data_IF_904073814064
#
_entry.id   IF_904073814064
#
_cell.length_a   1.000
_cell.length_b   1.000
_cell.length_c   1.000
_cell.angle_alpha   90.00
_cell.angle_beta   90.00
_cell.angle_gamma   90.00
#
_symmetry.space_group_name_H-M   'P 1'
#
loop_
_entity.id
_entity.type
_entity.pdbx_description
1 polymer ?
#
# COMPACT_ATOMS: atom_id res chain seq x y z
N UNK A 1 -77.86 12.73 2.96
CA UNK A 1 -76.90 12.54 3.94
C UNK A 1 -75.66 11.87 2.89
N UNK A 2 -74.81 13.06 3.15
CA UNK A 2 -73.23 13.20 2.92
C UNK A 2 -72.14 13.28 4.10
N UNK A 3 -71.92 12.56 4.28
CA UNK A 3 -70.70 11.96 5.12
C UNK A 3 -68.99 12.56 4.35
N UNK A 4 -68.81 14.23 5.04
CA UNK A 4 -67.24 14.92 5.02
C UNK A 4 -65.98 13.51 5.48
N UNK A 5 -65.49 13.39 4.87
CA UNK A 5 -64.13 12.61 5.14
C UNK A 5 -62.90 13.67 5.59
N UNK A 6 -62.08 13.97 6.87
CA UNK A 6 -61.55 14.62 6.47
C UNK A 6 -60.15 14.02 6.52
N UNK A 7 -58.63 14.27 5.89
CA UNK A 7 -58.01 13.93 5.89
C UNK A 7 -56.90 14.69 6.25
N UNK A 8 -56.38 14.07 7.44
CA UNK A 8 -55.37 14.60 8.31
C UNK A 8 -53.70 13.83 7.77
N UNK A 9 -53.27 15.12 6.62
CA UNK A 9 -51.98 14.59 6.40
C UNK A 9 -50.97 15.04 7.81
N UNK A 10 -49.84 14.28 7.84
CA UNK A 10 -49.09 14.28 8.86
C UNK A 10 -47.73 14.52 8.15
N UNK A 11 -47.60 15.86 8.74
CA UNK A 11 -46.09 16.49 8.13
C UNK A 11 -44.79 15.64 8.71
N UNK A 12 -44.25 14.39 8.77
CA UNK A 12 -43.04 14.16 9.09
C UNK A 12 -41.87 14.76 9.12
N UNK A 13 -41.31 15.55 9.89
CA UNK A 13 -40.56 16.50 9.74
C UNK A 13 -39.22 15.70 9.64
N UNK A 14 -38.48 15.45 8.61
CA UNK A 14 -37.04 15.29 8.48
C UNK A 14 -36.11 15.57 10.08
N UNK A 15 -35.52 14.45 10.43
CA UNK A 15 -34.27 15.16 11.98
C UNK A 15 -33.15 16.32 10.64
N UNK A 16 -32.75 16.74 11.91
CA UNK A 16 -31.65 18.06 11.49
C UNK A 16 -30.49 17.27 10.86
N UNK A 17 -29.65 17.76 9.96
CA UNK A 17 -28.41 16.82 10.08
C UNK A 17 -27.63 17.72 10.63
N UNK A 18 -26.67 16.37 11.15
CA UNK A 18 -26.06 16.97 12.86
C UNK A 18 -24.55 17.35 12.15
N UNK A 19 -24.45 18.31 13.18
CA UNK A 19 -23.02 18.46 12.89
C UNK A 19 -22.29 18.30 12.39
N UNK A 20 -20.98 18.12 11.46
CA UNK A 20 -20.41 17.70 11.39
C UNK A 20 -18.73 17.57 12.48
N UNK A 21 -18.25 16.35 12.70
CA UNK A 21 -17.48 16.44 13.91
C UNK A 21 -16.08 16.90 13.52
N UNK A 22 -15.97 17.69 14.93
CA UNK A 22 -14.76 18.79 15.11
C UNK A 22 -13.67 17.85 14.55
N UNK A 23 -12.73 18.88 13.53
CA UNK A 23 -11.41 18.36 13.54
C UNK A 23 -10.26 17.27 14.58
N UNK A 24 -9.95 16.67 14.12
CA UNK A 24 -9.11 15.28 15.11
C UNK A 24 -7.74 15.87 15.00
N UNK A 25 -7.82 16.91 16.56
CA UNK A 25 -6.41 17.34 16.49
C UNK A 25 -4.84 16.38 16.70
N UNK A 26 -5.65 14.77 16.63
CA UNK A 26 -3.83 14.25 16.37
C UNK A 26 -3.78 13.50 14.96
N UNK A 27 -4.25 14.11 14.20
CA UNK A 27 -4.40 13.45 12.88
C UNK A 27 -2.75 13.42 12.35
N UNK A 28 -1.79 12.78 12.00
CA UNK A 28 -0.58 13.00 11.64
C UNK A 28 -0.80 13.06 10.14
N UNK A 29 0.53 13.92 9.43
CA UNK A 29 0.22 14.61 8.23
C UNK A 29 1.14 13.18 7.28
N UNK A 30 0.64 13.18 6.25
CA UNK A 30 1.13 11.92 5.49
C UNK A 30 2.16 12.27 5.14
N UNK A 31 3.49 11.52 5.52
CA UNK A 31 4.90 11.26 4.97
C UNK A 31 6.10 10.16 4.86
N UNK A 32 6.95 10.26 4.66
CA UNK A 32 7.32 9.25 4.41
C UNK A 32 7.24 8.43 5.75
N UNK A 33 7.64 9.03 6.81
CA UNK A 33 7.86 8.10 8.16
C UNK A 33 6.56 7.10 8.75
N UNK A 34 5.11 7.93 8.27
CA UNK A 34 4.14 7.34 7.91
C UNK A 34 3.91 6.70 7.65
N UNK A 35 4.39 6.00 6.25
CA UNK A 35 4.68 5.18 5.56
C UNK A 35 5.15 3.88 6.00
N UNK A 36 6.48 4.21 6.64
CA UNK A 36 7.35 3.09 7.63
C UNK A 36 6.95 2.71 8.81
N UNK A 37 5.97 3.78 9.38
CA UNK A 37 5.53 2.92 10.90
C UNK A 37 4.29 2.55 10.62
N UNK A 38 3.19 2.61 9.10
CA UNK A 38 2.27 1.86 8.97
C UNK A 38 1.14 2.51 9.43
N UNK A 39 1.03 4.28 10.28
CA UNK A 39 0.18 4.85 10.84
C UNK A 39 -0.67 5.76 9.95
N UNK A 40 -1.39 5.87 10.47
CA UNK A 40 -3.09 6.31 9.89
C UNK A 40 -2.37 7.85 9.76
N UNK A 41 -2.80 8.63 8.80
CA UNK A 41 -2.25 9.97 8.40
C UNK A 41 -3.50 10.84 7.65
N UNK A 42 -3.53 11.80 8.05
CA UNK A 42 -4.11 12.75 6.79
C UNK A 42 -3.49 13.52 5.66
N UNK A 43 -4.06 13.55 4.45
CA UNK A 43 -3.05 14.56 3.65
C UNK A 43 -3.28 15.71 3.58
N UNK A 44 -2.25 16.69 4.62
CA UNK A 44 -1.89 17.81 4.62
C UNK A 44 -1.00 18.54 4.34
N UNK A 45 -1.12 18.99 2.88
CA UNK A 45 0.12 19.74 1.82
C UNK A 45 -0.15 21.31 1.42
N UNK A 46 0.75 22.13 1.74
CA UNK A 46 0.11 23.59 1.49
C UNK A 46 0.97 23.91 0.47
N UNK A 47 0.53 23.51 -1.23
CA UNK A 47 0.78 23.94 -2.15
C UNK A 47 -0.24 24.93 -2.86
N UNK A 48 0.14 26.20 -3.21
CA UNK A 48 -1.07 26.59 -4.41
C UNK A 48 -1.32 25.70 -5.31
N UNK A 49 -2.43 26.25 -6.27
CA UNK A 49 -2.21 25.06 -7.30
C UNK A 49 -1.56 25.80 -8.84
N UNK A 50 -0.84 25.28 -9.52
CA UNK A 50 0.21 25.87 -10.54
C UNK A 50 -0.90 25.38 -11.91
N UNK A 51 -0.59 25.99 -13.02
CA UNK A 51 -1.37 25.48 -14.46
C UNK A 51 -0.27 24.24 -14.07
N UNK A 52 -1.20 22.90 -14.72
CA UNK A 52 -0.46 21.87 -15.16
C UNK A 52 -0.14 21.50 -15.86
N UNK A 53 1.07 20.80 -15.76
CA UNK A 53 2.16 20.87 -16.93
C UNK A 53 2.74 19.36 -16.89
N UNK A 54 2.83 18.24 -17.88
CA UNK A 54 3.37 17.47 -18.59
C UNK A 54 4.52 17.13 -17.65
N UNK A 55 5.46 17.76 -17.75
CA UNK A 55 6.96 18.10 -17.43
C UNK A 55 6.71 17.72 -15.72
N UNK A 56 5.86 18.50 -14.56
CA UNK A 56 5.70 18.23 -13.47
C UNK A 56 5.16 16.68 -13.27
N UNK A 57 4.05 16.22 -14.08
CA UNK A 57 3.80 14.96 -13.78
C UNK A 57 4.92 13.59 -14.10
N UNK A 58 5.90 14.36 -14.88
CA UNK A 58 6.55 13.41 -14.86
C UNK A 58 8.17 13.52 -13.46
N UNK A 59 8.18 14.67 -13.26
CA UNK A 59 8.46 14.87 -12.48
C UNK A 59 8.36 13.92 -10.69
N UNK A 60 6.79 14.16 -10.97
CA UNK A 60 6.41 13.81 -10.00
C UNK A 60 6.39 11.85 -9.51
N UNK A 61 6.35 11.65 -10.76
CA UNK A 61 6.22 9.43 -10.90
C UNK A 61 7.91 9.64 -10.56
N UNK A 62 8.63 10.34 -10.87
CA UNK A 62 10.02 10.10 -10.50
C UNK A 62 10.35 10.35 -9.36
N UNK A 63 10.05 11.12 -8.66
CA UNK A 63 10.12 11.63 -7.20
C UNK A 63 9.67 10.38 -6.42
N UNK A 64 8.04 10.13 -7.34
CA UNK A 64 7.53 8.52 -6.33
C UNK A 64 8.81 7.03 -6.33
N UNK A 65 8.93 7.31 -7.14
CA UNK A 65 9.92 6.29 -8.03
C UNK A 65 11.05 5.92 -6.97
N UNK A 66 11.66 7.33 -6.78
CA UNK A 66 12.59 7.45 -5.98
C UNK A 66 12.60 7.53 -4.50
N UNK A 67 11.59 7.72 -4.01
CA UNK A 67 10.81 7.28 -2.59
C UNK A 67 10.41 5.82 -2.73
N UNK A 68 10.02 5.23 -3.43
CA UNK A 68 9.97 3.82 -3.43
C UNK A 68 10.93 3.19 -3.00
N UNK A 69 11.67 3.47 -4.34
CA UNK A 69 13.40 2.68 -3.75
C UNK A 69 14.03 2.93 -2.55
N UNK A 70 13.86 4.31 -1.85
CA UNK A 70 14.16 4.43 -0.61
C UNK A 70 13.44 3.98 0.50
N UNK A 71 12.07 3.74 0.32
CA UNK A 71 11.34 2.65 1.48
C UNK A 71 11.68 1.13 1.18
N UNK A 72 12.22 0.46 -0.13
CA UNK A 72 12.66 -0.27 -0.52
C UNK A 72 13.30 -0.81 0.27
N UNK A 73 14.84 0.06 0.20
CA UNK A 73 16.01 -0.03 1.17
C UNK A 73 15.89 -0.34 2.63
N UNK A 74 14.93 1.12 2.50
CA UNK A 74 14.56 0.81 4.82
C UNK A 74 13.90 -0.68 4.95
N UNK A 75 12.59 -1.18 4.56
CA UNK A 75 11.56 -2.60 4.59
C UNK A 75 12.95 -3.98 4.12
N UNK A 76 13.93 -3.54 3.51
CA UNK A 76 14.58 -4.49 3.28
C UNK A 76 15.99 -4.62 4.19
N UNK A 77 15.69 -3.85 4.90
CA UNK A 77 17.38 -3.43 5.78
C UNK A 77 16.22 -4.24 7.36
N UNK A 78 15.50 -3.51 7.33
CA UNK A 78 14.76 -4.35 8.86
C UNK A 78 15.70 -3.90 9.89
N UNK A 79 15.89 -4.67 11.05
CA UNK A 79 16.90 -4.27 12.02
C UNK A 79 18.65 -4.94 11.68
N UNK A 80 18.17 -5.45 10.59
CA UNK A 80 19.74 -5.60 10.51
C UNK A 80 20.77 -4.67 9.68
N UNK A 81 21.90 -4.85 9.69
CA UNK A 81 23.21 -3.63 9.06
C UNK A 81 22.52 -3.38 7.64
N UNK A 82 22.27 -4.21 6.94
CA UNK A 82 22.80 -4.62 5.59
C UNK A 82 21.13 -4.54 4.97
N UNK A 83 20.88 -4.04 3.45
CA UNK A 83 19.16 -4.68 3.52
C UNK A 83 19.70 -6.01 2.46
N UNK A 84 18.66 -7.39 2.76
CA UNK A 84 18.31 -7.94 2.55
C UNK A 84 18.32 -8.10 0.92
N UNK A 85 19.04 -8.30 -0.29
CA UNK A 85 19.10 -7.81 -1.41
C UNK A 85 18.04 -8.93 -2.28
N UNK A 86 17.04 -9.94 -1.74
CA UNK A 86 16.33 -10.27 -2.16
C UNK A 86 14.85 -9.75 -1.83
N UNK A 87 14.76 -9.28 -1.00
CA UNK A 87 13.46 -8.64 -0.15
C UNK A 87 13.64 -7.18 -0.93
N UNK A 88 14.83 -6.51 -1.42
CA UNK A 88 15.24 -5.47 -1.56
C UNK A 88 14.89 -5.59 -3.42
N UNK A 89 15.16 -6.47 -3.86
CA UNK A 89 14.85 -6.66 -5.47
C UNK A 89 13.18 -7.15 -5.63
N UNK A 90 12.79 -7.89 -4.60
CA UNK A 90 11.05 -8.29 -4.82
C UNK A 90 10.67 -6.75 -4.66
N UNK A 91 11.27 -6.03 -3.68
CA UNK A 91 9.97 -4.38 -3.68
C UNK A 91 9.99 -3.64 -4.75
N UNK A 92 11.63 -3.70 -5.79
CA UNK A 92 11.73 -2.82 -6.61
C UNK A 92 11.25 -3.23 -8.18
N UNK A 93 10.92 -4.65 -7.78
CA UNK A 93 9.79 -5.44 -9.26
C UNK A 93 8.25 -4.50 -8.95
N UNK A 94 8.13 -3.77 -7.83
CA UNK A 94 6.99 -3.74 -7.41
C UNK A 94 6.76 -1.93 -6.71
N UNK A 95 7.97 -1.21 -7.39
CA UNK A 95 7.77 -0.05 -7.82
C UNK A 95 7.08 0.67 -8.71
N UNK A 96 6.94 0.45 -9.81
CA UNK A 96 6.51 0.51 -11.15
C UNK A 96 4.72 0.45 -10.76
N UNK A 97 3.71 -0.35 -10.23
CA UNK A 97 2.61 -0.38 -10.44
C UNK A 97 2.49 0.35 -9.12
N UNK A 98 3.34 0.29 -8.04
CA UNK A 98 2.93 1.31 -7.35
C UNK A 98 2.66 3.22 -7.57
N UNK A 99 3.57 3.21 -8.08
CA UNK A 99 3.98 4.42 -8.45
C UNK A 99 2.56 5.07 -9.24
N UNK A 100 1.83 3.97 -10.32
CA UNK A 100 1.12 4.69 -11.57
C UNK A 100 0.43 5.83 -11.12
N UNK A 101 0.02 6.04 -9.86
CA UNK A 101 -1.05 7.10 -10.10
C UNK A 101 -0.37 8.34 -9.39
N UNK A 102 0.96 8.37 -9.49
CA UNK A 102 1.86 9.46 -8.57
C UNK A 102 2.17 10.55 -9.54
N UNK A 103 1.53 10.52 -10.97
CA UNK A 103 1.28 11.49 -11.91
C UNK A 103 0.68 13.10 -11.08
N UNK A 104 -0.27 12.63 -10.54
CA UNK A 104 -1.04 13.67 -10.20
C UNK A 104 -2.11 14.19 -11.17
N UNK A 105 -2.46 15.72 -11.26
CA UNK A 105 -2.51 16.44 -12.78
C UNK A 105 -1.19 17.73 -12.83
N UNK A 106 -0.03 17.41 -12.34
CA UNK A 106 0.91 18.22 -12.83
C UNK A 106 0.82 19.72 -12.13
N UNK A 107 -0.43 19.58 -11.35
CA UNK A 107 -0.25 21.42 -10.53
C UNK A 107 0.39 21.89 -9.47
N UNK A 108 0.65 20.34 -8.91
CA UNK A 108 1.24 20.15 -7.68
C UNK A 108 2.46 19.41 -7.39
N UNK A 109 3.43 19.55 -7.17
CA UNK A 109 4.69 18.66 -6.40
C UNK A 109 4.22 17.37 -5.69
N UNK A 110 4.57 16.58 -5.81
CA UNK A 110 4.48 14.97 -5.16
C UNK A 110 4.41 15.34 -3.45
N UNK A 111 5.20 16.03 -3.00
CA UNK A 111 5.47 15.91 -1.43
C UNK A 111 5.71 18.14 -1.44
N UNK A 112 5.43 18.64 -0.07
CA UNK A 112 5.78 19.87 0.33
C UNK A 112 7.14 19.86 0.73
N UNK A 113 8.00 21.58 1.04
CA UNK A 113 9.10 21.51 1.75
C UNK A 113 9.33 21.02 2.82
N UNK A 114 7.96 20.50 3.67
CA UNK A 114 7.94 20.03 4.99
C UNK A 114 8.22 17.94 4.71
N UNK A 115 8.16 17.86 3.43
CA UNK A 115 8.00 16.28 2.96
C UNK A 115 6.45 15.69 3.18
N UNK A 116 5.65 16.22 3.28
CA UNK A 116 4.09 16.09 3.48
C UNK A 116 3.61 15.57 2.02
N UNK A 117 3.17 14.64 2.05
CA UNK A 117 2.12 14.33 0.80
C UNK A 117 1.37 15.60 0.32
N UNK A 118 0.54 16.06 -0.72
CA UNK A 118 0.07 16.81 -1.67
C UNK A 118 -1.35 16.15 -1.33
N UNK A 119 -2.65 16.83 -1.01
CA UNK A 119 -3.88 16.39 -1.32
C UNK A 119 -4.16 15.38 -2.73
N UNK A 120 -4.02 15.84 -3.74
CA UNK A 120 -4.11 15.47 -4.96
C UNK A 120 -3.58 14.39 -4.83
N UNK A 121 -2.47 13.91 -4.13
CA UNK A 121 -1.91 12.45 -4.46
C UNK A 121 -1.89 11.40 -3.36
N UNK A 122 -3.34 11.75 -2.35
CA UNK A 122 -3.67 10.37 -1.84
C UNK A 122 -3.89 8.92 -2.38
N UNK A 123 -4.03 9.09 -3.62
CA UNK A 123 -3.80 7.75 -4.31
C UNK A 123 -2.74 6.67 -4.51
N UNK A 124 -2.16 7.77 -4.87
CA UNK A 124 0.06 7.75 -4.78
C UNK A 124 0.74 6.97 -3.94
N UNK A 125 0.31 7.93 -2.54
CA UNK A 125 0.43 7.64 -1.18
C UNK A 125 -0.14 6.37 -0.84
N UNK A 126 -1.17 6.12 -0.69
CA UNK A 126 -1.93 4.72 -0.70
C UNK A 126 -1.40 3.01 -1.29
N UNK A 127 -1.12 3.77 -2.68
CA UNK A 127 0.01 2.63 -3.40
C UNK A 127 1.32 2.33 -2.99
N UNK A 128 2.06 3.04 -2.31
CA UNK A 128 3.21 2.97 -1.85
C UNK A 128 3.10 2.97 -0.26
N UNK A 129 2.10 2.88 0.35
CA UNK A 129 1.86 2.67 2.18
C UNK A 129 1.10 1.04 1.50
N UNK A 130 0.58 0.26 0.31
CA UNK A 130 0.24 -1.11 0.08
C UNK A 130 1.93 -1.38 -0.64
N UNK A 131 2.64 -0.80 -1.04
CA UNK A 131 3.87 -1.44 -1.30
C UNK A 131 4.84 -1.62 -0.71
N UNK A 132 5.02 -1.30 0.77
CA UNK A 132 5.70 -1.09 1.87
C UNK A 132 5.09 -2.60 2.77
N UNK A 133 3.72 -2.19 2.96
CA UNK A 133 3.32 -3.28 3.97
C UNK A 133 3.17 -5.06 3.03
N UNK A 134 3.28 -4.75 1.78
CA UNK A 134 2.81 -5.64 1.04
C UNK A 134 4.73 -6.75 1.11
N UNK A 135 6.12 -5.73 1.54
CA UNK A 135 7.19 -6.47 0.81
C UNK A 135 7.69 -6.83 2.11
N UNK A 136 6.76 -5.79 3.67
CA UNK A 136 6.87 -6.11 5.08
C UNK A 136 6.41 -7.56 5.50
N UNK A 137 5.50 -8.02 4.94
CA UNK A 137 4.66 -8.93 5.17
C UNK A 137 5.40 -10.15 4.28
N UNK A 138 6.02 -10.11 3.04
CA UNK A 138 6.73 -11.19 2.56
C UNK A 138 7.90 -10.73 3.36
N UNK A 139 8.74 -10.27 3.69
CA UNK A 139 9.80 -10.18 4.51
C UNK A 139 10.03 -11.47 5.50
N UNK A 140 8.47 -11.17 6.78
CA UNK A 140 8.01 -11.88 7.67
C UNK A 140 8.02 -13.26 7.39
N UNK A 141 6.60 -13.28 6.70
CA UNK A 141 6.54 -14.39 6.24
C UNK A 141 7.22 -15.80 5.41
N UNK A 142 8.68 -15.13 4.80
CA UNK A 142 9.50 -15.80 3.75
C UNK A 142 10.32 -16.26 4.72
N UNK A 143 10.53 -15.20 5.63
CA UNK A 143 11.70 -15.86 6.85
C UNK A 143 11.14 -17.23 7.63
N UNK A 144 10.05 -17.54 7.95
CA UNK A 144 10.05 -18.54 8.69
C UNK A 144 9.63 -20.19 7.34
N UNK A 145 9.36 -19.66 6.46
CA UNK A 145 9.44 -21.05 5.65
C UNK A 145 10.67 -21.04 4.70
N UNK A 146 11.32 -19.63 4.50
CA UNK A 146 12.78 -19.97 4.03
C UNK A 146 13.84 -20.59 4.76
N UNK A 147 13.24 -20.44 6.50
CA UNK A 147 14.30 -21.12 7.37
C UNK A 147 14.16 -22.66 7.13
N UNK A 148 13.33 -23.09 7.30
CA UNK A 148 12.67 -24.42 6.91
C UNK A 148 13.72 -24.99 5.67
N UNK A 149 12.67 -24.64 4.31
CA UNK A 149 13.58 -24.61 2.91
C UNK A 149 15.40 -24.99 3.38
N UNK A 150 15.79 -24.48 3.87
CA UNK A 150 17.38 -24.55 3.97
C UNK A 150 17.65 -26.33 4.63
N UNK A 151 16.48 -27.21 5.08
CA UNK A 151 16.48 -28.24 5.65
C UNK A 151 16.04 -28.79 4.30
N UNK A 152 15.54 -28.52 3.51
CA UNK A 152 15.46 -29.14 1.94
C UNK A 152 16.79 -28.51 0.75
N UNK A 153 17.73 -28.31 1.25
CA UNK A 153 18.95 -28.05 0.70
C UNK A 153 18.76 -26.94 -0.22
N UNK A 154 17.40 -25.51 -0.06
CA UNK A 154 17.37 -24.44 -0.40
C UNK A 154 17.81 -23.25 -0.15
N UNK A 155 18.78 -22.67 -0.70
CA UNK A 155 19.50 -21.15 0.68
C UNK A 155 17.98 -20.43 0.64
N UNK A 156 17.95 -19.72 1.30
CA UNK A 156 17.40 -18.52 1.94
C UNK A 156 17.64 -17.66 0.53
N UNK A 157 18.26 -17.36 0.56
CA UNK A 157 18.23 -16.49 -1.48
C UNK A 157 17.42 -17.59 -2.48
N UNK A 158 17.46 -18.62 -2.70
CA UNK A 158 16.86 -19.12 -3.63
C UNK A 158 15.49 -19.52 -3.32
N UNK A 159 15.16 -19.54 -2.02
CA UNK A 159 13.90 -19.76 -1.39
C UNK A 159 12.86 -18.25 -1.51
N UNK A 160 13.44 -16.93 -1.26
CA UNK A 160 12.75 -15.89 -1.94
C UNK A 160 12.80 -15.72 -3.11
N UNK A 161 13.54 -15.87 -3.91
CA UNK A 161 13.48 -15.86 -5.46
C UNK A 161 12.50 -16.58 -6.13
N UNK A 162 12.09 -17.92 -5.28
CA UNK A 162 10.52 -18.91 -5.83
C UNK A 162 9.74 -18.61 -5.54
N UNK A 163 9.55 -17.72 -4.40
CA UNK A 163 8.73 -17.80 -3.40
C UNK A 163 7.44 -17.21 -4.22
N UNK A 164 7.91 -15.55 -5.05
CA UNK A 164 7.00 -15.08 -6.08
C UNK A 164 6.36 -16.15 -6.86
N UNK A 165 7.23 -16.94 -7.66
CA UNK A 165 7.25 -18.24 -8.71
C UNK A 165 5.80 -19.13 -8.33
N UNK A 166 6.03 -19.50 -6.88
CA UNK A 166 5.25 -20.78 -6.41
C UNK A 166 5.93 -21.90 -6.48
N UNK A 167 7.40 -22.14 -6.85
CA UNK A 167 7.93 -23.13 -7.28
C UNK A 167 9.13 -23.46 -6.03
N UNK A 168 8.46 -23.82 -5.05
CA UNK A 168 9.74 -24.23 -4.16
C UNK A 168 10.17 -25.49 -3.68
N UNK A 169 9.66 -26.20 -4.94
CA UNK A 169 10.01 -27.82 -5.04
C UNK A 169 9.18 -28.08 -4.33
N UNK A 170 9.05 -30.06 -4.48
CA UNK A 170 8.86 -31.25 -3.41
C UNK A 170 9.10 -31.01 -2.12
N UNK A 171 10.33 -30.95 -1.55
CA UNK A 171 10.77 -30.90 -0.51
C UNK A 171 10.06 -29.57 0.28
N UNK A 172 9.91 -29.09 0.13
CA UNK A 172 9.21 -27.44 0.94
C UNK A 172 8.06 -27.86 1.09
N UNK A 173 7.21 -28.51 -0.01
CA UNK A 173 5.99 -28.89 -0.24
C UNK A 173 5.02 -29.46 1.10
N UNK A 174 6.67 -30.79 1.12
CA UNK A 174 5.93 -31.83 2.16
C UNK A 174 6.11 -31.56 3.55
N UNK A 175 7.90 -30.84 3.72
CA UNK A 175 8.39 -30.96 4.77
C UNK A 175 8.43 -29.76 5.48
N UNK A 176 8.10 -28.62 5.15
CA UNK A 176 7.92 -27.16 5.50
C UNK A 176 6.43 -26.77 5.06
N UNK A 177 5.27 -27.59 4.97
CA UNK A 177 4.06 -26.86 4.85
C UNK A 177 3.58 -26.40 5.80
N UNK A 178 3.71 -26.66 7.01
CA UNK A 178 3.34 -26.02 7.97
C UNK A 178 3.71 -24.79 8.00
N UNK A 179 4.69 -24.30 8.35
CA UNK A 179 5.78 -23.13 8.44
C UNK A 179 5.24 -22.39 6.52
N UNK A 180 5.05 -23.13 6.00
CA UNK A 180 5.03 -22.39 4.29
C UNK A 180 3.43 -22.31 3.87
N UNK A 181 2.56 -22.90 5.00
CA UNK A 181 1.09 -23.03 5.16
C UNK A 181 0.25 -21.76 4.53
N UNK A 182 0.47 -20.77 5.38
CA UNK A 182 0.10 -19.18 5.68
C UNK A 182 0.64 -18.44 4.21
N UNK A 183 1.64 -18.87 3.84
CA UNK A 183 2.22 -18.19 2.92
C UNK A 183 1.84 -18.42 1.32
N UNK A 184 1.62 -19.86 1.22
CA UNK A 184 1.23 -20.54 0.15
C UNK A 184 -0.27 -20.22 -0.01
N UNK A 185 -0.53 -19.91 0.89
CA UNK A 185 -2.36 -19.46 0.91
C UNK A 185 -2.52 -18.13 0.57
N UNK A 186 -1.65 -17.11 1.50
CA UNK A 186 -1.35 -15.36 0.97
C UNK A 186 -0.89 -15.53 -0.63
N UNK A 187 -0.04 -15.92 -1.38
CA UNK A 187 0.70 -16.32 -2.62
C UNK A 187 -0.93 -16.19 -3.33
N UNK A 188 -1.67 -17.40 -3.15
CA UNK A 188 -2.71 -18.58 -4.05
C UNK A 188 -4.20 -17.15 -3.80
N UNK A 189 -4.28 -16.07 -3.08
CA UNK A 189 -5.39 -15.04 -2.80
C UNK A 189 -4.81 -14.21 -4.30
N UNK A 190 -3.00 -13.86 -3.71
CA UNK A 190 -2.32 -12.61 -4.95
C UNK A 190 -3.10 -12.88 -6.06
N UNK A 191 -2.58 -14.29 -7.03
CA UNK A 191 -2.20 -14.81 -8.02
C UNK A 191 -4.19 -14.67 -8.32
N UNK A 192 -4.92 -15.26 -7.56
CA UNK A 192 -6.26 -15.24 -8.03
C UNK A 192 -6.59 -13.45 -8.35
N UNK A 193 -6.54 -12.84 -7.15
CA UNK A 193 -6.83 -11.12 -7.33
C UNK A 193 -6.10 -10.90 -8.54
N UNK A 194 -5.30 -11.18 -9.11
CA UNK A 194 -4.23 -10.29 -9.97
C UNK A 194 -4.85 -10.59 -11.45
N UNK A 195 -5.59 -11.88 -11.41
CA UNK A 195 -5.99 -12.63 -12.87
C UNK A 195 -7.66 -12.12 -13.03
N UNK A 196 -7.94 -11.83 -11.78
CA UNK A 196 -9.34 -11.56 -11.80
C UNK A 196 -9.96 -9.68 -12.07
N UNK A 197 -8.51 -9.18 -11.77
CA UNK A 197 -8.63 -7.37 -12.22
C UNK A 197 -8.28 -7.39 -13.46
N UNK A 198 -7.96 -8.73 -14.48
CA UNK A 198 -7.23 -7.88 -15.66
C UNK A 198 -8.46 -8.97 -17.05
N UNK A 199 -9.16 -8.88 -16.96
CA UNK A 199 -10.53 -9.45 -17.60
C UNK A 199 -9.94 -8.75 -19.67
#
# INVERSE_FOLDING_TARGET
MHHLTLVLLAATAAPAPSPPPPPRTDALACTRQTLLDERGCTVEGRSGPRPASREHAVLNVRAAAALADELCRVVARGDALDADPLVLAACRARIAPATRNCAGDGSRPLQDDAGRFNPGFARCYAGLAELVRAVAADADVAADCCVCATGCGVTEAQCLARWDDGELGTCVAERCRAECAESLLLQRARTFAATTRNP
#
